data_IF_303829448940
#
_entry.id   IF_303829448940
#
_cell.length_a   1.000
_cell.length_b   1.000
_cell.length_c   1.000
_cell.angle_alpha   90.00
_cell.angle_beta   90.00
_cell.angle_gamma   90.00
#
_symmetry.space_group_name_H-M   'P 1'
#
loop_
_entity.id
_entity.type
_entity.pdbx_description
1 polymer ?
#
# COMPACT_ATOMS: atom_id res chain seq x y z
N UNK A 1 -34.86 -13.98 38.09
CA UNK A 1 -34.68 -13.15 37.35
C UNK A 1 -33.83 -12.12 37.42
N UNK A 2 -33.45 -11.11 36.46
CA UNK A 2 -32.17 -10.35 36.37
C UNK A 2 -30.89 -10.89 35.84
N UNK A 3 -30.42 -10.25 34.51
CA UNK A 3 -30.53 -9.93 33.85
C UNK A 3 -29.32 -9.83 32.56
N UNK A 4 -29.36 -10.04 31.81
CA UNK A 4 -27.69 -10.16 30.77
C UNK A 4 -27.65 -8.75 30.16
N UNK A 5 -26.34 -8.06 30.16
CA UNK A 5 -25.89 -6.74 29.34
C UNK A 5 -24.63 -6.78 28.78
N UNK A 6 -24.04 -6.89 28.18
CA UNK A 6 -23.05 -5.86 27.53
C UNK A 6 -21.56 -6.82 27.23
N UNK A 7 -21.75 -6.94 25.71
CA UNK A 7 -20.82 -7.51 25.42
C UNK A 7 -21.44 -7.28 23.42
N UNK A 8 -20.94 -6.33 22.79
CA UNK A 8 -21.84 -6.10 21.83
C UNK A 8 -21.65 -4.39 20.83
N UNK A 9 -20.34 -4.30 21.19
CA UNK A 9 -19.77 -2.71 20.41
C UNK A 9 -18.69 -2.81 19.86
N UNK A 10 -17.63 -3.40 19.57
CA UNK A 10 -16.52 -3.85 18.87
C UNK A 10 -16.44 -4.30 17.54
N UNK A 11 -17.38 -4.97 17.05
CA UNK A 11 -17.50 -5.63 16.12
C UNK A 11 -18.85 -4.96 14.27
N UNK A 12 -19.17 -3.62 14.65
CA UNK A 12 -19.68 -3.14 14.07
C UNK A 12 -19.29 -2.04 12.65
N UNK A 13 -17.76 -1.42 13.28
CA UNK A 13 -17.02 -0.82 12.50
C UNK A 13 -16.47 -1.05 11.44
N UNK A 14 -15.86 -2.27 10.94
CA UNK A 14 -15.20 -3.14 9.82
C UNK A 14 -15.80 -3.52 9.31
N UNK A 15 -17.43 -3.60 9.13
CA UNK A 15 -17.94 -4.47 7.89
C UNK A 15 -18.80 -2.96 7.01
N UNK A 16 -19.13 -1.78 7.95
CA UNK A 16 -19.38 -0.40 7.19
C UNK A 16 -18.11 0.08 6.13
N UNK A 17 -16.68 -0.37 6.05
CA UNK A 17 -16.13 0.37 5.24
C UNK A 17 -15.93 -0.62 3.85
N UNK A 18 -16.03 -1.65 3.52
CA UNK A 18 -16.46 -3.00 2.63
C UNK A 18 -17.36 -2.21 1.30
N UNK A 19 -18.45 -1.77 2.41
CA UNK A 19 -19.83 -1.53 1.71
C UNK A 19 -20.19 -0.62 0.81
N UNK A 20 -19.18 0.63 1.41
CA UNK A 20 -18.57 1.98 0.61
C UNK A 20 -17.62 1.77 -0.50
N UNK A 21 -16.80 0.79 -0.52
CA UNK A 21 -15.70 0.57 -1.47
C UNK A 21 -15.78 -0.08 -2.59
N UNK A 22 -16.99 -0.53 -2.90
CA UNK A 22 -17.39 -1.82 -4.00
C UNK A 22 -17.85 -0.47 -5.26
N UNK A 23 -18.39 0.47 -5.01
CA UNK A 23 -19.25 1.61 -5.64
C UNK A 23 -18.21 2.53 -6.20
N UNK A 24 -16.75 3.09 -6.10
CA UNK A 24 -16.05 3.77 -6.62
C UNK A 24 -15.88 3.29 -8.62
N UNK A 25 -16.85 4.20 -9.18
CA UNK A 25 -16.19 3.32 -10.26
C UNK A 25 -14.91 4.35 -10.91
N UNK A 26 -14.37 3.47 -11.57
CA UNK A 26 -12.37 3.78 -11.36
C UNK A 26 -12.05 3.58 -12.98
N UNK A 27 -11.78 4.93 -14.14
CA UNK A 27 -11.39 4.94 -14.99
C UNK A 27 -10.01 5.02 -15.00
N UNK A 28 -9.69 4.74 -15.98
CA UNK A 28 -8.17 4.25 -16.34
C UNK A 28 -8.18 5.08 -18.26
N UNK A 29 -7.67 6.38 -18.15
CA UNK A 29 -7.56 7.36 -19.84
C UNK A 29 -6.45 7.62 -19.85
N UNK A 30 -5.66 6.84 -21.18
CA UNK A 30 -5.01 7.20 -21.72
C UNK A 30 -4.84 8.10 -22.98
N UNK A 31 -4.10 9.42 -22.93
CA UNK A 31 -4.08 10.44 -23.83
C UNK A 31 -3.06 10.38 -24.99
N UNK A 32 -3.33 10.71 -25.96
CA UNK A 32 -2.81 10.74 -27.38
C UNK A 32 -1.70 9.43 -27.07
N UNK A 33 -1.78 8.14 -26.90
CA UNK A 33 -0.87 7.40 -27.00
C UNK A 33 -0.40 6.69 -28.46
N UNK A 34 0.88 6.51 -28.67
CA UNK A 34 1.83 6.72 -29.32
C UNK A 34 2.37 4.90 -30.12
N UNK A 35 1.89 4.13 -28.94
CA UNK A 35 2.75 2.87 -28.68
C UNK A 35 1.45 1.79 -28.71
N UNK A 36 1.04 1.06 -29.53
CA UNK A 36 0.18 -0.14 -29.51
C UNK A 36 0.59 -0.97 -28.02
N UNK A 37 1.43 -1.45 -28.01
CA UNK A 37 1.57 -2.12 -27.07
C UNK A 37 1.56 -1.44 -25.61
N UNK A 38 1.25 -0.34 -25.72
CA UNK A 38 1.46 0.37 -23.97
C UNK A 38 -0.18 0.38 -23.61
N UNK A 39 -1.33 0.07 -25.11
CA UNK A 39 -2.66 -0.07 -24.58
C UNK A 39 -2.65 -1.07 -24.27
N UNK A 40 -2.10 -2.23 -25.11
CA UNK A 40 -1.92 -3.64 -24.21
C UNK A 40 -2.17 -3.85 -22.68
N UNK A 41 -0.66 -3.34 -22.70
CA UNK A 41 0.12 -3.61 -21.18
C UNK A 41 -0.69 -2.76 -20.49
N UNK A 42 -1.56 -1.44 -20.86
CA UNK A 42 -2.16 -1.21 -19.64
C UNK A 42 -3.61 -1.87 -19.62
N UNK A 43 -3.93 -2.35 -20.30
CA UNK A 43 -5.51 -3.15 -20.22
C UNK A 43 -4.81 -4.56 -18.87
N UNK A 44 -4.18 -4.93 -19.82
CA UNK A 44 -3.40 -6.64 -18.81
C UNK A 44 -3.42 -5.97 -17.46
N UNK A 45 -2.34 -4.42 -16.56
CA UNK A 45 -2.04 -4.46 -15.42
C UNK A 45 -3.37 -3.81 -15.15
N UNK A 46 -4.51 -3.24 -15.34
CA UNK A 46 -6.15 -3.18 -14.79
C UNK A 46 -6.76 -4.10 -14.74
N UNK A 47 -6.62 -5.17 -15.39
CA UNK A 47 -7.09 -6.43 -15.22
C UNK A 47 -6.96 -6.92 -14.11
N UNK A 48 -5.27 -7.10 -14.05
CA UNK A 48 -4.80 -7.56 -13.08
C UNK A 48 -4.81 -7.17 -11.30
N UNK A 49 -5.65 -6.09 -11.47
CA UNK A 49 -5.90 -4.93 -10.41
C UNK A 49 -7.76 -5.09 -9.95
N UNK A 50 -7.92 -6.04 -11.17
CA UNK A 50 -9.84 -6.02 -11.00
C UNK A 50 -10.39 -4.82 -11.62
N UNK A 51 -10.12 -3.69 -12.00
CA UNK A 51 -10.10 -2.97 -13.19
C UNK A 51 -10.76 -3.50 -14.93
N UNK A 52 -11.81 -2.79 -15.35
CA UNK A 52 -11.90 -2.71 -16.50
C UNK A 52 -12.09 -1.19 -17.33
N UNK A 53 -12.23 -0.72 -16.74
CA UNK A 53 -12.45 0.82 -17.48
C UNK A 53 -11.52 1.28 -18.43
N UNK A 54 -11.00 1.29 -19.79
CA UNK A 54 -10.49 2.11 -20.40
C UNK A 54 -10.61 3.26 -21.08
N UNK A 55 -10.14 4.15 -21.24
CA UNK A 55 -10.71 4.98 -22.26
C UNK A 55 -9.51 5.60 -23.04
N UNK A 56 -9.39 5.81 -24.07
CA UNK A 56 -8.35 6.30 -24.78
C UNK A 56 -8.81 7.51 -25.63
N UNK A 57 -8.32 8.61 -25.03
CA UNK A 57 -8.13 10.04 -26.00
C UNK A 57 -7.54 10.08 -27.42
N UNK A 58 -8.02 10.47 -28.15
CA UNK A 58 -6.98 10.45 -29.69
C UNK A 58 -5.90 9.61 -29.72
N UNK A 59 -5.53 8.83 -29.79
CA UNK A 59 -4.28 7.75 -30.00
C UNK A 59 -4.49 7.70 -31.56
N UNK A 60 -2.49 7.68 -31.73
CA UNK A 60 -2.03 7.82 -32.39
C UNK A 60 -3.10 6.87 -33.75
N UNK A 61 -3.59 5.49 -33.25
CA UNK A 61 -3.79 4.79 -34.45
C UNK A 61 -5.73 4.71 -34.29
N UNK A 62 -6.50 4.96 -35.18
CA UNK A 62 -7.77 4.58 -34.64
C UNK A 62 -7.78 3.58 -34.42
N UNK A 63 -6.81 2.09 -35.09
CA UNK A 63 -7.16 0.91 -34.84
C UNK A 63 -6.51 0.25 -33.77
N UNK A 64 -6.33 0.97 -33.15
CA UNK A 64 -4.78 0.85 -31.85
C UNK A 64 -5.55 -0.77 -30.88
N UNK A 65 -6.96 -0.66 -30.77
CA UNK A 65 -7.24 -1.76 -29.77
C UNK A 65 -7.36 -2.97 -30.78
N UNK A 66 -7.45 -2.86 -32.08
CA UNK A 66 -7.40 -4.48 -32.95
C UNK A 66 -5.50 -4.96 -33.51
N UNK A 67 -4.68 -3.71 -33.19
CA UNK A 67 -3.23 -4.42 -33.65
C UNK A 67 -3.06 -5.44 -33.05
N UNK A 68 -1.64 -6.10 -33.62
CA UNK A 68 -1.45 -7.85 -33.18
C UNK A 68 -0.83 -7.40 -31.70
N UNK A 69 0.40 -5.99 -31.70
CA UNK A 69 0.99 -5.78 -30.66
C UNK A 69 0.07 -5.64 -29.67
N UNK A 70 -0.76 -4.75 -29.43
CA UNK A 70 -2.00 -4.49 -28.69
C UNK A 70 -2.32 -6.04 -27.79
N UNK A 71 -3.02 -6.81 -29.17
CA UNK A 71 -3.36 -7.98 -28.54
C UNK A 71 -2.20 -8.58 -27.52
N UNK A 72 -1.02 -9.04 -28.48
CA UNK A 72 -0.17 -9.64 -27.34
C UNK A 72 -0.13 -9.30 -26.48
N UNK A 73 0.36 -8.04 -25.87
CA UNK A 73 0.70 -7.43 -24.65
C UNK A 73 -0.16 -7.46 -23.75
N UNK A 74 -1.60 -7.61 -24.12
CA UNK A 74 -2.99 -7.44 -23.36
C UNK A 74 -2.57 -8.93 -22.11
N UNK A 75 -2.45 -10.32 -23.69
CA UNK A 75 -2.41 -11.46 -23.13
C UNK A 75 -3.73 -11.87 -23.22
N UNK A 76 -4.25 -12.23 -21.88
CA UNK A 76 -5.34 -12.74 -20.93
C UNK A 76 -6.83 -11.61 -21.11
N UNK A 77 -6.16 -10.12 -21.28
CA UNK A 77 -7.28 -9.07 -20.96
C UNK A 77 -7.88 -9.09 -22.13
N UNK A 78 -8.19 -9.39 -23.27
CA UNK A 78 -9.09 -8.92 -24.36
C UNK A 78 -10.30 -8.42 -24.65
N UNK A 79 -11.39 -8.95 -23.09
CA UNK A 79 -12.50 -8.43 -22.73
C UNK A 79 -12.63 -6.61 -22.45
N UNK A 80 -11.12 -6.79 -21.44
CA UNK A 80 -10.90 -4.74 -21.46
C UNK A 80 -10.66 -4.15 -22.72
N UNK A 81 -9.41 -4.91 -23.44
CA UNK A 81 -9.60 -3.98 -24.78
C UNK A 81 -10.73 -3.97 -25.25
N UNK A 82 -11.90 -4.91 -25.49
CA UNK A 82 -13.25 -4.95 -26.45
C UNK A 82 -14.37 -4.10 -25.81
N UNK A 83 -13.95 -3.91 -24.42
CA UNK A 83 -14.55 -2.33 -23.75
C UNK A 83 -13.99 -1.49 -23.77
N UNK A 84 -13.34 -1.05 -23.99
CA UNK A 84 -12.35 -0.04 -23.72
C UNK A 84 -12.74 1.04 -25.36
N UNK A 85 -13.18 2.10 -24.48
CA UNK A 85 -13.64 3.47 -25.58
C UNK A 85 -12.68 4.28 -25.74
N UNK A 86 -12.65 4.80 -27.53
CA UNK A 86 -11.54 5.58 -28.26
C UNK A 86 -12.77 7.00 -28.29
N UNK A 87 -12.80 8.06 -27.76
CA UNK A 87 -12.91 9.23 -27.87
C UNK A 87 -12.02 10.09 -28.57
N UNK A 88 -12.92 11.24 -28.63
CA UNK A 88 -11.87 12.51 -29.42
C UNK A 88 -11.74 13.32 -29.02
N UNK A 89 -12.18 13.91 -27.83
CA UNK A 89 -11.54 14.52 -26.21
C UNK A 89 -11.68 14.32 -25.07
N UNK A 90 -10.95 15.01 -24.21
CA UNK A 90 -10.37 14.48 -23.45
C UNK A 90 -11.75 14.45 -21.94
N UNK A 91 -12.76 15.96 -22.42
CA UNK A 91 -13.91 15.89 -21.95
C UNK A 91 -15.26 14.33 -21.83
N UNK A 92 -15.08 14.20 -23.08
CA UNK A 92 -15.44 12.78 -23.28
C UNK A 92 -15.03 11.25 -22.21
N UNK A 93 -14.11 11.84 -21.99
CA UNK A 93 -13.09 10.59 -21.43
C UNK A 93 -13.52 10.87 -20.29
N UNK A 94 -13.73 11.79 -19.80
CA UNK A 94 -13.96 12.41 -18.18
C UNK A 94 -15.39 12.63 -17.76
N UNK A 95 -16.64 12.04 -18.56
CA UNK A 95 -17.62 12.20 -18.04
C UNK A 95 -18.36 11.07 -17.34
N UNK A 96 -19.01 12.10 -16.13
CA UNK A 96 -19.23 10.71 -15.03
C UNK A 96 -18.23 10.66 -13.94
N UNK A 97 -17.11 11.48 -13.85
CA UNK A 97 -15.85 11.33 -12.97
C UNK A 97 -15.87 12.40 -12.02
N UNK A 98 -15.61 12.17 -10.94
CA UNK A 98 -15.83 13.54 -10.17
C UNK A 98 -14.35 13.76 -9.55
N UNK A 99 -13.71 12.88 -10.05
CA UNK A 99 -11.92 12.85 -9.04
C UNK A 99 -11.12 12.77 -9.83
N UNK A 100 -10.17 13.79 -10.26
CA UNK A 100 -9.34 13.38 -11.57
C UNK A 100 -8.47 13.65 -10.80
N UNK A 101 -7.37 12.75 -11.24
CA UNK A 101 -5.94 12.18 -10.78
C UNK A 101 -4.92 12.22 -12.04
N UNK A 102 -4.21 13.49 -12.22
CA UNK A 102 -3.27 13.32 -13.42
C UNK A 102 -1.72 12.29 -13.18
N UNK A 103 -0.70 11.79 -13.90
CA UNK A 103 0.09 11.17 -13.77
C UNK A 103 1.51 12.11 -14.14
N UNK A 104 2.63 12.11 -13.29
CA UNK A 104 3.66 13.27 -13.53
C UNK A 104 4.59 12.82 -12.73
N UNK A 105 6.12 13.16 -13.74
CA UNK A 105 7.42 12.97 -13.28
C UNK A 105 8.09 13.97 -12.08
N UNK A 106 7.17 15.27 -12.76
CA UNK A 106 7.47 16.66 -12.43
C UNK A 106 6.64 17.45 -11.94
N UNK A 107 6.60 17.92 -10.76
CA UNK A 107 5.74 19.25 -10.85
C UNK A 107 5.20 20.04 -11.41
N UNK A 108 4.24 20.89 -11.55
CA UNK A 108 3.90 21.66 -12.24
C UNK A 108 3.82 23.06 -11.78
N UNK A 109 4.25 24.24 -12.17
CA UNK A 109 3.92 25.59 -11.60
C UNK A 109 2.93 25.99 -11.60
N UNK A 110 1.92 25.83 -10.62
CA UNK A 110 0.57 26.56 -10.65
C UNK A 110 -0.69 25.15 -10.66
N UNK A 111 0.47 23.94 -11.32
CA UNK A 111 -1.07 22.83 -10.78
C UNK A 111 -1.27 22.23 -9.91
N UNK A 112 -1.95 21.16 -9.63
CA UNK A 112 -2.54 20.58 -8.39
C UNK A 112 -1.55 20.22 -7.66
N UNK A 113 -1.58 19.86 -6.22
CA UNK A 113 -1.06 19.38 -5.36
C UNK A 113 -0.23 17.81 -5.66
N UNK A 114 1.11 17.85 -5.54
CA UNK A 114 1.72 16.59 -6.11
C UNK A 114 1.74 15.44 -5.21
N UNK A 115 1.71 14.60 -4.79
CA UNK A 115 1.51 13.75 -4.18
C UNK A 115 1.66 12.02 -4.76
N UNK A 116 2.89 10.84 -3.46
CA UNK A 116 2.63 9.48 -4.05
C UNK A 116 1.10 9.11 -4.15
N UNK A 117 0.94 7.71 -4.92
CA UNK A 117 -0.50 6.90 -4.90
C UNK A 117 -0.29 6.84 -3.63
N UNK A 118 -0.12 6.42 -2.69
CA UNK A 118 -0.11 5.60 -1.44
C UNK A 118 -0.58 6.60 -0.41
N UNK A 119 0.21 7.99 -0.32
CA UNK A 119 -0.33 9.13 0.13
C UNK A 119 -1.58 9.52 -0.18
N UNK A 120 -1.92 10.19 -1.69
CA UNK A 120 -2.81 10.73 -1.79
C UNK A 120 -4.50 9.51 -1.44
N UNK A 121 -4.13 8.28 -2.21
CA UNK A 121 -5.15 7.24 -1.53
C UNK A 121 -6.11 7.03 -0.05
N UNK A 122 -4.91 7.14 0.51
CA UNK A 122 -5.03 6.88 2.04
C UNK A 122 -5.72 8.67 2.85
N UNK A 123 -5.61 9.50 2.13
CA UNK A 123 -6.09 10.87 2.73
C UNK A 123 -7.08 11.07 2.14
N UNK A 124 -7.76 10.27 0.91
CA UNK A 124 -8.75 10.43 0.25
C UNK A 124 -9.66 9.81 0.74
N UNK A 125 -9.33 8.18 1.54
CA UNK A 125 -10.48 7.67 1.61
C UNK A 125 -10.92 7.87 3.45
N UNK A 126 -10.07 8.08 4.04
CA UNK A 126 -9.91 8.95 5.70
C UNK A 126 -11.16 10.54 5.56
N UNK A 127 -10.52 11.05 4.91
CA UNK A 127 -10.96 12.46 4.30
C UNK A 127 -12.47 12.31 4.28
N UNK A 128 -13.26 11.57 4.20
CA UNK A 128 -14.72 11.23 4.13
C UNK A 128 -14.90 11.33 5.58
N UNK A 129 -14.15 11.45 6.61
CA UNK A 129 -14.43 11.10 8.40
C UNK A 129 -13.50 12.09 8.88
N UNK A 130 -13.17 13.41 8.48
CA UNK A 130 -12.30 14.34 9.14
C UNK A 130 -12.70 15.99 9.12
N UNK A 131 -14.31 15.66 9.68
CA UNK A 131 -14.36 17.44 9.90
C UNK A 131 -15.13 17.49 11.52
N UNK A 132 -13.63 16.78 12.12
CA UNK A 132 -13.55 17.07 13.75
C UNK A 132 -11.94 16.24 14.10
N UNK A 133 -11.16 17.40 14.55
CA UNK A 133 -10.51 17.63 15.46
C UNK A 133 -8.33 16.99 14.94
N UNK A 134 -8.17 18.10 15.31
CA UNK A 134 -6.61 18.29 16.06
C UNK A 134 -5.74 16.94 15.91
N UNK A 135 -4.45 17.19 14.65
CA UNK A 135 -3.23 16.56 14.86
C UNK A 135 -2.42 15.76 16.32
N UNK A 136 -1.97 14.63 15.86
CA UNK A 136 -1.00 14.07 16.52
C UNK A 136 0.21 13.96 15.63
N UNK A 137 1.09 14.57 15.43
CA UNK A 137 2.51 14.75 14.89
C UNK A 137 2.95 13.11 15.06
N UNK A 138 3.40 12.52 14.78
CA UNK A 138 4.65 11.60 14.73
C UNK A 138 5.52 11.56 13.46
N UNK A 139 6.27 12.25 13.92
CA UNK A 139 7.48 13.07 13.11
C UNK A 139 8.17 11.87 13.31
N UNK A 140 8.72 10.84 12.47
CA UNK A 140 9.50 10.13 11.66
C UNK A 140 10.58 11.01 11.19
N UNK A 141 11.78 11.45 11.72
CA UNK A 141 13.01 12.15 11.30
C UNK A 141 13.24 11.27 10.11
N UNK A 142 13.81 12.18 9.40
CA UNK A 142 14.91 11.35 8.15
C UNK A 142 15.74 10.82 9.17
N UNK A 143 16.68 9.94 9.33
CA UNK A 143 18.06 9.62 9.56
C UNK A 143 18.80 10.01 8.81
N UNK A 144 19.82 11.40 8.95
CA UNK A 144 21.04 11.89 8.26
C UNK A 144 22.25 10.78 8.93
N UNK A 145 22.07 10.21 7.47
CA UNK A 145 23.54 9.52 7.18
C UNK A 145 23.54 8.87 5.90
N UNK A 146 23.82 10.24 5.01
CA UNK A 146 24.08 10.19 2.99
C UNK A 146 24.26 11.17 3.07
N UNK A 147 25.65 12.32 3.86
CA UNK A 147 26.45 13.06 3.19
C UNK A 147 27.35 13.10 3.74
N UNK A 148 28.83 12.43 3.15
CA UNK A 148 29.81 12.79 2.56
C UNK A 148 30.50 11.74 1.84
N UNK A 149 30.19 12.37 0.40
CA UNK A 149 31.41 11.42 -0.12
C UNK A 149 31.76 12.44 -1.71
N UNK A 150 32.56 13.22 -1.84
CA UNK A 150 33.26 13.81 -3.10
C UNK A 150 32.83 15.75 -3.47
N UNK A 151 33.80 16.28 -3.34
CA UNK A 151 33.37 17.54 -4.13
C UNK A 151 34.30 17.27 -5.06
N UNK A 152 34.43 17.51 -6.36
CA UNK A 152 35.34 17.61 -7.18
C UNK A 152 34.92 17.66 -8.40
N UNK A 153 34.63 19.04 -9.48
CA UNK A 153 34.65 19.36 -10.91
C UNK A 153 33.60 19.69 -11.70
N UNK A 154 33.22 21.35 -11.51
CA UNK A 154 32.35 21.87 -12.36
C UNK A 154 33.39 21.94 -13.13
N UNK A 155 32.85 22.11 -14.60
CA UNK A 155 34.17 23.25 -15.70
C UNK A 155 33.20 24.36 -15.71
N UNK A 156 34.22 25.38 -15.79
CA UNK A 156 33.71 26.83 -16.40
C UNK A 156 33.37 27.15 -17.33
N UNK A 157 32.35 27.98 -17.48
CA UNK A 157 31.19 28.12 -18.70
C UNK A 157 31.97 29.81 -18.65
N UNK A 158 32.32 29.71 -20.35
CA UNK A 158 32.78 30.76 -20.67
C UNK A 158 32.30 32.07 -20.77
N UNK A 159 32.53 33.16 -21.13
CA UNK A 159 32.02 34.81 -20.94
C UNK A 159 30.73 34.67 -22.28
N UNK A 160 30.00 35.87 -21.46
CA UNK A 160 29.15 36.35 -23.06
C UNK A 160 29.44 37.30 -24.09
N UNK A 161 29.38 37.26 -25.31
CA UNK A 161 29.71 38.45 -26.18
C UNK A 161 29.06 40.05 -25.84
N UNK A 162 29.42 40.84 -25.89
CA UNK A 162 29.40 42.13 -26.02
C UNK A 162 27.90 42.44 -26.86
N UNK A 163 27.36 43.79 -26.17
CA UNK A 163 26.44 44.40 -26.15
C UNK A 163 26.13 44.85 -27.92
N UNK A 164 25.28 44.67 -28.11
CA UNK A 164 24.64 45.45 -29.30
C UNK A 164 23.72 46.93 -29.08
N UNK A 165 23.46 47.96 -29.97
CA UNK A 165 23.13 49.51 -29.38
C UNK A 165 21.51 49.21 -29.54
N UNK A 166 21.34 50.03 -28.30
CA UNK A 166 20.01 50.52 -28.44
C UNK A 166 19.42 51.66 -29.23
N UNK A 167 18.27 50.99 -29.60
CA UNK A 167 17.02 51.76 -30.71
C UNK A 167 16.09 52.38 -29.81
N UNK A 168 16.05 53.73 -29.84
CA UNK A 168 14.64 54.53 -29.55
C UNK A 168 13.73 53.97 -30.25
N UNK A 169 12.82 53.92 -29.46
CA UNK A 169 11.61 53.73 -29.87
C UNK A 169 9.93 54.32 -29.00
N UNK A 170 9.75 55.17 -29.61
CA UNK A 170 8.59 56.32 -29.16
C UNK A 170 7.28 55.80 -28.20
N UNK A 171 6.85 56.78 -28.21
CA UNK A 171 5.43 56.22 -27.12
C UNK A 171 4.39 55.14 -27.44
N UNK A 172 4.62 54.10 -26.68
CA UNK A 172 3.54 53.26 -27.38
C UNK A 172 2.13 53.81 -26.49
N UNK A 173 0.94 54.07 -27.62
CA UNK A 173 -0.44 54.23 -27.15
C UNK A 173 -0.82 53.37 -26.24
N UNK A 174 -1.65 53.43 -25.14
CA UNK A 174 -2.23 52.13 -24.41
C UNK A 174 -3.61 51.99 -25.12
N UNK A 175 -3.74 50.17 -24.83
CA UNK A 175 -4.84 49.96 -25.56
C UNK A 175 -5.07 49.10 -24.31
N UNK A 176 -6.95 49.43 -24.16
CA UNK A 176 -7.43 48.92 -23.04
C UNK A 176 -7.17 47.44 -22.66
N UNK A 177 -7.58 47.44 -21.55
CA UNK A 177 -7.41 46.03 -20.62
C UNK A 177 -8.27 45.35 -21.53
N UNK A 178 -8.41 44.12 -21.71
CA UNK A 178 -9.22 42.97 -21.99
C UNK A 178 -10.18 42.70 -20.17
N UNK A 179 -11.66 42.44 -20.65
CA UNK A 179 -12.17 42.32 -19.05
C UNK A 179 -11.91 41.11 -18.40
N UNK A 180 -11.58 41.53 -17.18
CA UNK A 180 -11.06 39.94 -16.24
C UNK A 180 -12.18 39.44 -15.86
N UNK A 181 -12.01 37.77 -16.53
CA UNK A 181 -12.82 36.77 -16.09
C UNK A 181 -12.30 36.41 -15.09
N UNK A 182 -12.36 36.44 -13.90
CA UNK A 182 -12.17 35.40 -13.22
C UNK A 182 -12.52 34.07 -13.68
N UNK A 183 -11.51 32.76 -13.29
CA UNK A 183 -12.22 31.53 -13.41
C UNK A 183 -13.07 31.58 -12.15
N UNK A 184 -14.16 30.90 -12.62
CA UNK A 184 -14.93 30.17 -11.74
C UNK A 184 -14.61 29.49 -10.46
N UNK A 185 -14.84 30.22 -8.85
CA UNK A 185 -14.38 29.39 -7.96
C UNK A 185 -14.29 27.99 -8.01
N UNK A 186 -14.02 27.16 -7.58
CA UNK A 186 -14.25 25.36 -7.89
C UNK A 186 -15.08 25.23 -6.84
N UNK A 187 -15.85 24.21 -7.25
CA UNK A 187 -16.88 24.06 -5.96
C UNK A 187 -16.67 23.42 -4.92
N UNK A 188 -16.90 23.70 -3.98
CA UNK A 188 -17.02 23.80 -3.15
C UNK A 188 -16.75 21.74 -2.71
N UNK A 189 -16.53 21.10 -1.85
CA UNK A 189 -16.15 19.98 -1.53
C UNK A 189 -17.90 19.09 -1.44
N UNK A 190 -18.23 18.41 -2.14
CA UNK A 190 -19.53 18.15 -2.08
C UNK A 190 -19.65 16.69 -0.61
N UNK A 191 -19.78 16.66 0.23
CA UNK A 191 -20.14 15.91 1.67
C UNK A 191 -20.05 14.33 0.63
N UNK A 192 -20.40 14.18 -0.67
CA UNK A 192 -20.98 12.85 -0.81
C UNK A 192 -19.38 11.97 -1.20
N UNK A 193 -19.64 10.99 -1.19
CA UNK A 193 -18.25 10.23 -1.73
C UNK A 193 -18.41 10.46 -3.36
N UNK A 194 -17.18 10.78 -4.06
CA UNK A 194 -17.49 10.55 -5.30
C UNK A 194 -17.72 9.65 -5.63
N UNK A 195 -18.46 9.83 -7.51
CA UNK A 195 -19.25 8.22 -7.87
C UNK A 195 -17.79 8.20 -8.32
N UNK A 196 -17.06 8.81 -9.35
CA UNK A 196 -15.87 8.06 -10.46
C UNK A 196 -14.44 8.84 -9.93
N UNK A 197 -13.40 8.01 -10.07
CA UNK A 197 -12.11 8.61 -10.18
C UNK A 197 -11.34 7.55 -11.25
N UNK A 198 -10.70 8.86 -12.04
CA UNK A 198 -10.28 8.77 -13.41
C UNK A 198 -8.47 8.97 -13.01
N UNK A 199 -8.26 8.20 -13.66
CA UNK A 199 -6.69 8.36 -13.72
C UNK A 199 -5.67 8.44 -14.81
N UNK A 200 -5.36 9.86 -15.35
CA UNK A 200 -4.83 10.16 -16.33
C UNK A 200 -3.43 9.85 -17.03
N UNK A 201 -3.45 9.39 -17.65
CA UNK A 201 -1.36 8.86 -18.41
C UNK A 201 -1.74 9.86 -19.57
N UNK A 202 -0.82 10.31 -20.17
CA UNK A 202 0.18 11.22 -20.89
C UNK A 202 0.26 10.56 -22.23
N UNK A 203 0.89 11.06 -22.98
CA UNK A 203 1.90 10.43 -24.16
C UNK A 203 3.32 9.63 -23.49
N UNK A 204 3.55 8.55 -24.31
CA UNK A 204 5.03 8.04 -23.95
C UNK A 204 6.10 9.11 -24.31
N UNK A 205 6.15 10.22 -25.17
CA UNK A 205 7.19 11.00 -25.34
C UNK A 205 6.87 12.06 -24.89
N UNK A 206 5.79 13.14 -24.92
CA UNK A 206 5.43 14.25 -24.01
C UNK A 206 5.08 14.40 -22.52
N UNK A 207 4.02 13.60 -22.30
CA UNK A 207 3.47 13.29 -21.00
C UNK A 207 1.96 14.07 -21.17
N UNK A 208 1.63 14.60 -20.45
CA UNK A 208 0.22 15.34 -20.61
C UNK A 208 0.42 16.72 -20.59
N UNK A 209 -0.34 17.41 -21.12
CA UNK A 209 -0.18 19.13 -21.70
C UNK A 209 -0.93 19.13 -20.13
N UNK A 210 -0.25 20.78 -19.62
CA UNK A 210 -0.44 21.71 -19.05
C UNK A 210 -1.68 21.46 -18.40
N UNK A 211 -2.37 22.03 -19.43
CA UNK A 211 -3.97 22.20 -19.21
C UNK A 211 -4.72 21.23 -18.99
N UNK A 212 -4.30 19.94 -19.29
CA UNK A 212 -4.88 19.00 -18.49
C UNK A 212 -4.78 18.44 -17.37
N UNK A 213 -3.28 18.53 -17.21
CA UNK A 213 -2.91 18.53 -15.60
C UNK A 213 -3.87 19.71 -14.67
N UNK A 214 -3.81 20.60 -14.94
CA UNK A 214 -4.37 21.99 -14.39
C UNK A 214 -5.90 21.58 -14.03
N UNK A 215 -6.73 20.75 -15.14
CA UNK A 215 -8.02 19.79 -14.65
C UNK A 215 -7.95 19.05 -13.60
N UNK A 216 -6.97 18.87 -12.91
CA UNK A 216 -6.93 17.53 -11.91
C UNK A 216 -7.17 17.57 -10.36
N UNK A 217 -7.42 17.37 -9.62
CA UNK A 217 -7.07 17.08 -8.01
C UNK A 217 -6.54 17.40 -7.66
N UNK A 218 -5.21 16.12 -8.10
CA UNK A 218 -3.80 15.98 -7.87
C UNK A 218 -3.22 15.26 -8.82
N UNK A 219 -1.59 15.39 -8.36
CA UNK A 219 -0.71 15.30 -9.60
C UNK A 219 -0.24 13.94 -8.68
N UNK A 220 -0.23 12.43 -9.56
CA UNK A 220 0.12 11.80 -8.89
C UNK A 220 1.48 11.22 -9.23
N UNK A 221 2.64 11.28 -8.19
CA UNK A 221 4.56 11.01 -9.00
C UNK A 221 4.51 9.75 -8.11
N UNK A 222 4.70 8.72 -9.06
CA UNK A 222 5.67 7.77 -8.26
C UNK A 222 7.09 7.95 -7.87
N UNK A 223 7.30 7.40 -6.74
CA UNK A 223 8.62 7.69 -6.79
C UNK A 223 9.87 6.51 -6.90
N UNK A 224 10.80 7.20 -7.96
CA UNK A 224 11.40 6.32 -8.43
C UNK A 224 12.64 6.92 -9.00
N UNK A 225 13.85 6.15 -9.06
CA UNK A 225 15.56 6.42 -9.09
C UNK A 225 16.01 8.33 -9.67
N UNK A 226 16.17 8.92 -8.88
CA UNK A 226 16.09 10.28 -9.39
C UNK A 226 16.90 10.30 -10.46
N UNK A 227 17.74 9.39 -10.56
CA UNK A 227 19.27 9.41 -12.13
C UNK A 227 18.40 8.67 -13.04
N UNK A 228 17.65 7.91 -12.78
CA UNK A 228 16.77 7.21 -13.91
C UNK A 228 15.19 6.97 -13.45
N UNK A 229 14.14 7.99 -13.74
CA UNK A 229 12.90 8.08 -13.13
C UNK A 229 11.21 8.04 -13.89
N UNK A 230 12.20 7.58 -15.35
CA UNK A 230 10.71 7.37 -16.61
C UNK A 230 10.21 5.88 -16.32
N UNK A 231 8.70 5.86 -16.02
CA UNK A 231 8.26 4.14 -16.64
C UNK A 231 7.55 4.65 -17.60
N UNK A 232 7.65 3.64 -17.89
CA UNK A 232 6.77 2.94 -19.17
C UNK A 232 5.61 3.51 -18.54
N UNK A 233 4.65 3.59 -19.36
CA UNK A 233 3.16 4.13 -18.99
C UNK A 233 2.27 2.54 -18.28
N UNK A 234 2.44 1.34 -19.15
CA UNK A 234 2.32 0.13 -18.42
C UNK A 234 2.40 -0.10 -17.19
N UNK A 235 3.86 0.00 -17.13
CA UNK A 235 4.41 -0.10 -15.65
C UNK A 235 3.62 1.28 -14.84
N UNK A 236 3.72 2.54 -15.11
CA UNK A 236 3.13 3.58 -14.28
C UNK A 236 1.80 3.56 -13.61
N UNK A 237 1.18 2.80 -14.45
CA UNK A 237 -0.18 2.13 -14.44
C UNK A 237 -0.50 1.06 -13.81
N UNK A 238 0.11 0.11 -13.70
CA UNK A 238 0.13 -1.12 -13.22
C UNK A 238 0.49 -0.35 -11.65
N UNK A 239 1.29 0.37 -11.04
CA UNK A 239 2.10 0.92 -9.94
C UNK A 239 0.68 1.22 -8.80
N UNK A 240 0.04 2.22 -10.21
CA UNK A 240 -1.32 3.56 -9.73
C UNK A 240 -2.35 2.32 -9.43
N UNK A 241 -2.93 1.46 -9.98
CA UNK A 241 -4.15 0.78 -10.49
C UNK A 241 -3.51 -0.29 -9.13
N UNK A 242 -2.54 -0.95 -8.25
CA UNK A 242 -1.86 -1.76 -7.38
C UNK A 242 -2.16 -0.99 -6.35
N UNK A 243 -1.65 0.20 -6.32
CA UNK A 243 -2.02 1.51 -4.81
C UNK A 243 -3.28 1.41 -4.53
N UNK A 244 -3.95 1.86 -5.70
CA UNK A 244 -5.72 1.80 -6.01
C UNK A 244 -6.52 1.11 -5.27
N UNK A 245 -5.44 -0.57 -5.85
CA UNK A 245 -6.75 -1.91 -5.27
C UNK A 245 -6.12 -1.88 -4.12
N UNK A 246 -4.95 -1.93 -3.36
CA UNK A 246 -4.71 -1.77 -1.57
C UNK A 246 -5.25 -0.97 -0.66
N UNK A 247 -5.54 0.40 -1.73
CA UNK A 247 -6.47 1.56 -0.80
C UNK A 247 -8.03 1.37 -0.95
N UNK A 248 -8.53 0.35 -1.65
CA UNK A 248 -9.87 -0.20 -1.76
C UNK A 248 -10.16 -2.01 -0.90
N UNK A 249 -8.91 -2.10 -0.42
CA UNK A 249 -9.25 -3.63 0.37
C UNK A 249 -8.18 -4.56 -0.05
N UNK A 250 -7.50 -4.29 -1.10
CA UNK A 250 -6.78 -5.49 -1.45
C UNK A 250 -7.22 -6.89 -2.43
N UNK A 251 -7.28 -7.88 -2.67
CA UNK A 251 -7.63 -9.21 -2.69
C UNK A 251 -6.99 -10.41 -1.49
N UNK A 252 -7.61 -11.18 -1.29
CA UNK A 252 -7.36 -12.05 -0.37
C UNK A 252 -5.80 -12.88 -0.91
N UNK A 253 -5.02 -13.31 -0.32
CA UNK A 253 -3.79 -13.75 -0.80
C UNK A 253 -4.41 -15.12 -1.13
N UNK A 254 -4.06 -16.53 -1.93
CA UNK A 254 -4.71 -17.63 -2.69
C UNK A 254 -3.50 -18.48 -1.52
N UNK A 255 -3.97 -19.17 -0.97
CA UNK A 255 -3.46 -20.30 0.15
C UNK A 255 -3.09 -19.48 1.53
N UNK A 256 -3.41 -18.10 2.05
CA UNK A 256 -3.07 -18.00 3.11
C UNK A 256 -3.79 -18.46 3.93
N UNK A 257 -3.04 -19.81 4.53
CA UNK A 257 -4.19 -20.64 5.64
C UNK A 257 -4.74 -19.70 6.72
N UNK A 258 -5.60 -19.81 7.43
CA UNK A 258 -6.47 -19.15 8.51
C UNK A 258 -5.57 -19.10 9.66
N UNK A 259 -5.01 -18.16 9.86
CA UNK A 259 -3.93 -18.16 10.81
C UNK A 259 -4.57 -18.92 11.98
N UNK A 260 -4.08 -19.58 12.54
CA UNK A 260 -4.69 -20.30 13.67
C UNK A 260 -4.54 -19.35 14.78
N UNK A 261 -5.81 -19.62 15.26
CA UNK A 261 -6.19 -18.75 16.40
C UNK A 261 -4.97 -18.46 17.13
N UNK A 262 -4.38 -17.08 17.35
CA UNK A 262 -2.86 -17.14 18.34
C UNK A 262 -4.01 -17.85 20.29
N UNK A 263 -3.03 -18.20 20.45
CA UNK A 263 -3.25 -18.96 22.15
C UNK A 263 -3.48 -17.21 23.08
N UNK A 264 -4.89 -17.62 24.25
CA UNK A 264 -5.18 -16.41 24.64
C UNK A 264 -3.77 -16.53 26.26
N UNK A 265 -3.65 -15.59 26.79
CA UNK A 265 -2.53 -15.37 27.92
C UNK A 265 -2.83 -16.51 28.69
N UNK A 266 -3.86 -16.84 29.07
CA UNK A 266 -4.77 -17.92 30.08
C UNK A 266 -3.62 -19.21 29.66
N UNK A 267 -4.05 -19.59 28.71
CA UNK A 267 -3.44 -21.05 27.79
C UNK A 267 -1.96 -20.94 27.77
N UNK A 268 -1.33 -19.63 27.40
CA UNK A 268 0.30 -19.38 27.61
C UNK A 268 0.68 -19.78 28.94
N UNK A 269 0.16 -19.06 29.98
CA UNK A 269 0.62 -19.22 31.21
C UNK A 269 0.31 -20.55 31.64
N UNK A 270 -0.53 -21.36 31.15
CA UNK A 270 -1.14 -22.39 31.94
C UNK A 270 0.31 -23.99 31.06
N UNK A 271 0.40 -23.26 29.91
CA UNK A 271 1.60 -24.25 29.44
C UNK A 271 3.09 -23.76 29.89
N UNK A 272 3.12 -22.68 30.55
CA UNK A 272 4.32 -22.21 31.21
C UNK A 272 4.48 -23.05 32.36
N UNK A 273 3.53 -22.90 33.12
CA UNK A 273 3.16 -23.65 34.12
C UNK A 273 3.56 -25.29 34.18
N UNK A 274 3.08 -25.84 32.95
CA UNK A 274 3.65 -27.33 32.76
C UNK A 274 4.95 -27.53 32.08
N UNK A 275 5.15 -26.43 31.60
CA UNK A 275 7.16 -26.79 30.91
C UNK A 275 8.01 -26.82 31.99
N UNK A 276 7.34 -25.07 33.47
CA UNK A 276 8.21 -25.38 34.29
C UNK A 276 8.34 -26.85 35.83
N UNK A 277 6.87 -27.17 35.67
CA UNK A 277 7.13 -28.91 36.31
C UNK A 277 7.88 -29.45 35.53
N UNK A 278 7.86 -29.89 34.18
CA UNK A 278 8.63 -31.05 33.39
C UNK A 278 9.82 -30.88 33.69
N UNK A 279 11.09 -29.35 33.79
CA UNK A 279 12.12 -28.91 33.70
C UNK A 279 12.60 -29.09 35.31
N UNK A 280 11.81 -28.82 36.45
CA UNK A 280 12.36 -29.55 37.45
C UNK A 280 12.12 -31.07 37.60
N UNK A 281 11.14 -31.46 36.93
CA UNK A 281 11.12 -32.86 36.89
C UNK A 281 12.46 -33.38 36.60
N UNK A 282 13.16 -32.81 35.37
CA UNK A 282 14.71 -33.00 34.93
C UNK A 282 15.70 -32.77 35.62
N UNK A 283 15.65 -31.91 36.81
CA UNK A 283 16.78 -31.18 37.58
C UNK A 283 17.27 -30.17 36.83
N UNK A 284 16.48 -30.08 35.76
CA UNK A 284 17.23 -28.83 34.23
C UNK A 284 16.78 -27.48 35.43
N UNK A 285 16.03 -27.18 36.26
CA UNK A 285 15.67 -26.15 36.39
C UNK A 285 15.27 -26.45 38.50
N UNK A 286 16.26 -25.72 39.27
CA UNK A 286 16.54 -25.97 40.86
C UNK A 286 15.34 -24.85 41.26
N UNK A 287 14.10 -25.63 41.67
CA UNK A 287 13.13 -24.75 42.18
C UNK A 287 13.80 -23.93 43.68
N UNK A 288 15.02 -23.86 44.13
CA UNK A 288 15.40 -22.82 45.52
C UNK A 288 16.89 -22.26 44.88
N UNK A 289 16.84 -22.07 43.30
CA UNK A 289 17.83 -21.33 42.93
C UNK A 289 17.04 -21.28 41.20
N UNK A 290 15.75 -20.55 40.95
CA UNK A 290 15.37 -20.50 39.31
C UNK A 290 16.27 -19.94 38.54
N UNK A 291 16.56 -19.21 38.96
CA UNK A 291 17.37 -17.77 38.03
C UNK A 291 16.64 -17.24 37.16
N UNK A 292 16.86 -16.87 35.65
CA UNK A 292 15.81 -16.03 35.13
C UNK A 292 15.36 -17.08 34.10
N UNK A 293 15.31 -17.97 34.09
CA UNK A 293 14.96 -19.01 33.32
C UNK A 293 13.79 -18.65 32.52
N UNK A 294 12.64 -19.05 33.63
CA UNK A 294 11.34 -18.88 33.57
C UNK A 294 11.15 -17.21 32.65
N UNK A 295 11.61 -16.25 33.17
CA UNK A 295 10.94 -14.41 32.75
C UNK A 295 11.75 -15.18 31.97
N UNK A 296 12.54 -15.52 31.17
CA UNK A 296 12.70 -15.50 29.65
C UNK A 296 12.20 -16.64 28.40
N UNK A 297 11.79 -17.28 29.07
CA UNK A 297 10.38 -18.21 28.30
C UNK A 297 9.70 -17.52 27.98
N UNK A 298 8.99 -16.68 29.39
CA UNK A 298 7.77 -16.34 29.43
C UNK A 298 7.95 -14.83 27.97
N UNK A 299 9.11 -14.08 28.01
CA UNK A 299 9.18 -13.31 27.08
C UNK A 299 9.56 -14.44 25.73
N UNK A 300 9.64 -15.16 25.67
CA UNK A 300 10.15 -15.91 24.22
C UNK A 300 8.47 -16.06 23.81
N UNK A 301 8.03 -16.59 24.41
CA UNK A 301 6.72 -17.34 23.69
C UNK A 301 5.95 -16.28 23.36
N UNK A 302 5.62 -15.06 24.46
CA UNK A 302 4.47 -13.94 24.38
C UNK A 302 4.98 -12.87 23.08
N UNK A 303 6.19 -12.94 22.64
CA UNK A 303 6.87 -12.63 21.22
C UNK A 303 6.73 -13.46 20.16
N UNK A 304 6.78 -14.56 20.13
CA UNK A 304 6.23 -15.81 19.56
C UNK A 304 4.94 -15.74 18.74
N UNK A 305 4.01 -15.03 19.64
CA UNK A 305 2.57 -15.28 19.38
C UNK A 305 1.90 -16.65 18.77
N UNK A 306 2.75 -17.30 19.82
CA UNK A 306 2.17 -19.00 19.66
C UNK A 306 0.60 -19.21 19.57
N UNK A 307 0.50 -20.15 18.65
CA UNK A 307 -1.02 -20.60 18.27
C UNK A 307 -1.71 -21.62 19.17
N UNK A 308 -2.53 -22.14 19.48
CA UNK A 308 -3.30 -23.05 20.37
C UNK A 308 -2.71 -24.33 19.67
N UNK A 309 -2.63 -24.70 18.64
CA UNK A 309 -2.27 -26.21 18.43
C UNK A 309 -0.32 -26.16 18.71
N UNK A 310 0.01 -25.00 18.57
CA UNK A 310 1.53 -25.05 19.12
C UNK A 310 1.77 -24.77 20.76
N UNK A 311 0.51 -24.53 21.38
CA UNK A 311 0.43 -24.83 22.28
C UNK A 311 0.30 -26.58 23.16
N UNK A 312 -0.46 -26.89 22.29
CA UNK A 312 -0.73 -28.33 22.22
C UNK A 312 0.45 -29.17 22.22
N UNK A 313 1.00 -28.82 21.42
CA UNK A 313 2.31 -29.39 21.01
C UNK A 313 3.50 -29.76 22.48
N UNK A 314 3.82 -28.25 22.73
CA UNK A 314 4.10 -27.79 23.88
C UNK A 314 3.98 -28.47 25.18
N UNK A 315 2.76 -28.88 25.15
CA UNK A 315 1.92 -29.42 26.67
C UNK A 315 2.34 -30.30 26.56
N UNK A 316 2.10 -31.44 25.10
CA UNK A 316 2.55 -32.93 24.76
C UNK A 316 4.01 -33.33 25.45
N UNK A 317 5.02 -32.64 24.70
CA UNK A 317 6.35 -32.41 24.69
C UNK A 317 6.31 -32.32 26.61
N UNK A 318 5.74 -31.43 27.37
CA UNK A 318 6.05 -31.15 29.06
C UNK A 318 5.60 -32.63 29.40
N UNK A 319 4.20 -32.73 29.08
CA UNK A 319 4.16 -34.29 29.15
C UNK A 319 4.47 -35.34 29.45
N UNK A 320 5.52 -35.83 28.20
CA UNK A 320 6.12 -36.54 27.40
C UNK A 320 7.27 -37.03 28.54
N UNK A 321 7.64 -35.65 28.97
CA UNK A 321 8.76 -35.41 30.20
C UNK A 321 8.73 -35.83 31.31
N UNK A 322 7.25 -35.43 31.92
CA UNK A 322 7.00 -35.74 33.18
C UNK A 322 6.67 -37.01 33.46
N UNK A 323 6.12 -38.05 32.11
CA UNK A 323 5.86 -39.37 32.25
C UNK A 323 7.35 -39.79 32.20
N UNK A 324 8.12 -39.47 31.53
CA UNK A 324 9.85 -40.61 31.48
C UNK A 324 10.79 -40.34 32.77
N UNK A 325 10.38 -38.93 33.51
CA UNK A 325 10.92 -38.50 34.80
C UNK A 325 10.41 -39.47 35.78
N UNK A 326 9.33 -40.08 35.95
CA UNK A 326 8.01 -40.70 36.67
C UNK A 326 8.93 -42.11 36.57
N UNK A 327 8.93 -42.68 35.74
CA UNK A 327 9.40 -43.99 35.36
C UNK A 327 10.86 -44.29 35.98
N UNK A 328 11.43 -43.31 35.57
CA UNK A 328 13.01 -43.23 35.90
C UNK A 328 13.24 -43.26 37.27
N UNK A 329 12.44 -42.29 38.27
CA UNK A 329 12.39 -42.05 39.44
C UNK A 329 11.53 -43.73 40.28
N UNK A 330 10.73 -44.10 39.57
CA UNK A 330 10.21 -45.62 40.13
C UNK A 330 11.32 -46.91 39.49
N UNK A 331 12.31 -46.79 39.21
CA UNK A 331 12.91 -48.06 38.63
C UNK A 331 14.38 -47.57 39.47
N UNK A 332 14.47 -46.43 39.67
CA UNK A 332 15.84 -46.15 41.15
C UNK A 332 15.08 -46.26 42.46
N UNK A 333 14.19 -46.44 42.60
CA UNK A 333 13.30 -46.46 43.88
C UNK A 333 13.12 -48.35 44.25
N UNK A 334 12.93 -48.79 42.96
CA UNK A 334 12.98 -50.72 42.97
C UNK A 334 14.27 -51.15 43.35
N UNK A 335 15.00 -50.20 42.38
CA UNK A 335 16.60 -50.94 42.96
C UNK A 335 16.96 -50.84 44.18
N UNK A 336 16.71 -49.42 44.53
CA UNK A 336 17.05 -49.47 46.00
C UNK A 336 16.39 -50.01 47.17
N UNK A 337 15.55 -51.17 46.82
CA UNK A 337 14.98 -51.43 47.80
C UNK A 337 14.73 -53.30 47.87
N UNK A 338 15.62 -53.57 47.19
CA UNK A 338 16.44 -55.06 47.48
C UNK A 338 16.76 -55.32 48.27
N UNK A 339 16.71 -55.55 49.90
CA UNK A 339 17.13 -56.11 50.67
C UNK A 339 18.57 -56.62 50.49
N UNK A 340 19.72 -56.44 51.09
CA UNK A 340 20.56 -57.43 50.86
C UNK A 340 20.56 -58.81 51.51
N UNK A 341 20.17 -59.85 50.99
CA UNK A 341 19.92 -61.28 51.74
C UNK A 341 21.33 -61.60 51.82
N UNK A 342 21.99 -60.91 52.71
CA UNK A 342 23.89 -62.10 53.27
C UNK A 342 23.08 -63.22 54.03
N UNK A 343 23.16 -64.37 53.24
CA UNK A 343 23.37 -65.94 53.61
C UNK A 343 24.40 -65.71 54.52
N UNK A 344 24.19 -66.20 55.51
CA UNK A 344 24.75 -67.15 56.94
C UNK A 344 25.05 -68.31 56.68
#
# INVERSE_FOLDING_TARGET
MRAAAGAGAATIGRFYCWRFLVTVRTRFVLIQTSHAGNVGAAARAIKTMGFDDLVLVAPRWPNVLRREETIQRASGALDVLANARIVATLDEALDGMDHLCATAMTPRDFGPPTRTPREHFSRWLDGGNSATGQGLGHQLAPSAQFAALHPQSAPRLSKPPDAMPTASLGPVQSLPAPPSQHPSALPAPSETPPSGIAFLFGSERFGMRNEDVYRCHVCLSIPTNPQFGSLNIGAALQVIAYEWRLALGSFPLPGSTPHSASADAAQVAGMLVHLQESLEALGFLDPLAPKKLMPRLNQLFNRASVTQEEIHILRGIAKAVLQQSARLQAIDGAASATPDQRLD
#
